data_IF_699329871561
#
_entry.id   IF_699329871561
#
_cell.length_a   1.000
_cell.length_b   1.000
_cell.length_c   1.000
_cell.angle_alpha   90.00
_cell.angle_beta   90.00
_cell.angle_gamma   90.00
#
_symmetry.space_group_name_H-M   'P 1'
#
loop_
_entity.id
_entity.type
_entity.pdbx_description
1 polymer ?
#
# COMPACT_ATOMS: atom_id res chain seq x y z
N UNK A 1 14.90 -0.42 -15.57
CA UNK A 1 14.25 -1.24 -14.27
C UNK A 1 15.44 -1.63 -13.50
N UNK A 2 14.77 -1.07 -12.09
CA UNK A 2 15.69 -1.21 -10.79
C UNK A 2 15.50 -2.76 -10.46
N UNK A 3 16.50 -3.67 -11.04
CA UNK A 3 16.48 -5.06 -10.81
C UNK A 3 15.55 -5.54 -8.73
N UNK A 4 14.77 -6.29 -8.34
CA UNK A 4 14.41 -6.32 -7.11
C UNK A 4 15.07 -7.39 -6.45
N UNK A 5 15.47 -7.74 -5.64
CA UNK A 5 16.25 -9.01 -4.81
C UNK A 5 14.36 -9.74 -4.69
N UNK A 6 14.64 -11.37 -4.94
CA UNK A 6 14.01 -11.92 -5.08
C UNK A 6 13.55 -12.15 -3.08
N UNK A 7 14.00 -11.97 -2.43
CA UNK A 7 13.69 -11.83 -0.76
C UNK A 7 14.04 -10.25 -0.27
N UNK A 8 13.41 -9.65 -1.11
CA UNK A 8 13.75 -8.20 -0.49
C UNK A 8 13.25 -7.67 0.25
N UNK A 9 13.75 -6.75 1.00
CA UNK A 9 13.37 -6.25 2.44
C UNK A 9 11.42 -5.81 2.36
N UNK A 10 11.11 -5.16 1.69
CA UNK A 10 9.72 -4.40 1.83
C UNK A 10 8.81 -5.56 1.64
N UNK A 11 9.54 -6.79 1.55
CA UNK A 11 8.08 -7.93 1.59
C UNK A 11 8.86 -9.31 2.79
N UNK A 12 9.64 -8.95 3.19
CA UNK A 12 10.39 -9.18 4.30
C UNK A 12 9.20 -9.95 5.71
N UNK A 13 7.93 -9.17 5.68
CA UNK A 13 7.18 -9.58 6.57
C UNK A 13 6.39 -10.32 6.54
N UNK A 14 6.31 -11.16 5.22
CA UNK A 14 5.81 -11.84 3.68
C UNK A 14 6.52 -13.17 4.05
N UNK A 15 7.87 -13.21 2.98
CA UNK A 15 8.87 -14.68 3.28
C UNK A 15 9.01 -14.92 4.65
N UNK A 16 9.60 -14.18 5.43
CA UNK A 16 9.89 -14.78 6.91
C UNK A 16 9.02 -15.57 7.32
N UNK A 17 7.33 -15.44 7.10
CA UNK A 17 6.59 -16.09 8.01
C UNK A 17 6.23 -17.03 6.94
N UNK A 18 5.95 -16.90 5.65
CA UNK A 18 5.59 -17.78 4.52
C UNK A 18 6.61 -18.58 4.11
N UNK A 19 7.37 -19.31 3.47
CA UNK A 19 8.49 -19.38 2.70
C UNK A 19 7.88 -19.81 1.83
N UNK A 20 6.73 -20.42 1.37
CA UNK A 20 6.37 -21.05 0.02
C UNK A 20 5.74 -19.93 -0.54
N UNK A 21 5.68 -18.88 0.27
CA UNK A 21 4.71 -17.73 -0.77
C UNK A 21 5.83 -17.03 -1.74
N UNK A 22 7.29 -16.91 -1.63
CA UNK A 22 8.29 -16.59 -2.62
C UNK A 22 7.91 -17.51 -4.03
N UNK A 23 8.02 -18.87 -3.89
CA UNK A 23 7.67 -19.86 -5.23
C UNK A 23 5.84 -19.43 -5.55
N UNK A 24 4.87 -19.45 -4.33
CA UNK A 24 3.78 -19.00 -5.10
C UNK A 24 3.32 -17.53 -5.66
N UNK A 25 4.51 -16.73 -5.51
CA UNK A 25 4.41 -15.67 -6.38
C UNK A 25 5.24 -15.45 -7.58
N UNK A 26 5.54 -16.11 -8.09
CA UNK A 26 6.84 -15.96 -9.11
C UNK A 26 6.61 -15.96 -10.36
N UNK A 27 5.08 -16.66 -10.98
CA UNK A 27 4.56 -16.14 -12.03
C UNK A 27 3.46 -15.50 -12.08
N UNK A 28 3.23 -14.71 -11.02
CA UNK A 28 2.04 -13.87 -10.88
C UNK A 28 2.81 -12.55 -11.15
N UNK A 29 2.49 -11.61 -12.49
CA UNK A 29 2.80 -10.47 -12.61
C UNK A 29 2.64 -9.41 -11.19
N UNK A 30 3.31 -8.49 -10.94
CA UNK A 30 3.37 -7.57 -10.04
C UNK A 30 2.72 -6.39 -10.78
N UNK A 31 1.32 -6.26 -10.13
CA UNK A 31 0.74 -4.76 -10.76
C UNK A 31 0.94 -3.49 -9.78
N UNK A 32 1.18 -2.28 -10.31
CA UNK A 32 1.43 -1.20 -9.84
C UNK A 32 0.13 -1.22 -9.52
N UNK A 33 -0.49 -0.25 -8.00
CA UNK A 33 -1.58 0.50 -7.83
C UNK A 33 -1.67 1.30 -8.03
N UNK A 34 -2.27 2.43 -7.86
CA UNK A 34 -2.17 4.01 -8.22
C UNK A 34 -1.94 4.31 -6.91
N UNK A 35 -2.24 3.91 -5.62
CA UNK A 35 -0.99 4.58 -4.49
C UNK A 35 0.06 4.05 -4.26
N UNK A 36 0.40 3.03 -5.13
CA UNK A 36 1.88 2.34 -5.27
C UNK A 36 2.75 3.56 -6.20
N UNK A 37 1.82 3.55 -6.95
CA UNK A 37 2.82 4.83 -7.65
C UNK A 37 2.68 6.45 -7.06
N UNK A 38 1.97 6.63 -6.49
CA UNK A 38 1.78 8.14 -5.46
C UNK A 38 2.80 7.68 -4.55
N UNK A 39 2.77 6.64 -4.17
CA UNK A 39 4.12 6.23 -2.86
C UNK A 39 5.35 6.24 -3.32
N UNK A 40 5.43 6.15 -4.74
CA UNK A 40 7.03 6.33 -5.16
C UNK A 40 7.35 7.86 -5.95
N UNK A 41 6.28 8.43 -6.13
CA UNK A 41 6.31 9.41 -6.94
C UNK A 41 6.58 10.52 -5.58
N UNK A 42 6.34 10.15 -4.19
CA UNK A 42 6.56 10.85 -2.60
C UNK A 42 8.31 10.75 -2.16
N UNK A 43 8.16 9.60 -2.61
CA UNK A 43 10.19 8.88 -2.37
C UNK A 43 10.91 9.58 -3.21
N UNK A 44 10.67 9.84 -4.45
CA UNK A 44 11.46 10.89 -5.61
C UNK A 44 11.27 11.75 -4.98
N UNK A 45 10.08 13.08 -4.83
CA UNK A 45 9.96 13.91 -3.96
C UNK A 45 11.30 14.17 -2.77
N UNK A 46 11.22 13.14 -1.73
CA UNK A 46 11.75 13.39 -0.66
C UNK A 46 13.27 13.18 -0.84
N UNK A 47 13.63 12.61 -1.74
CA UNK A 47 15.11 12.60 -2.21
C UNK A 47 15.18 13.59 -2.83
N UNK A 48 14.62 14.48 -3.94
CA UNK A 48 15.18 15.83 -4.42
C UNK A 48 15.41 16.66 -3.56
N UNK A 49 14.37 16.95 -2.27
CA UNK A 49 14.08 17.03 -0.61
C UNK A 49 15.48 17.06 -0.56
N UNK A 50 15.46 16.32 0.29
CA UNK A 50 17.07 15.73 0.89
C UNK A 50 18.25 16.08 0.05
N UNK A 51 18.43 15.85 -1.04
CA UNK A 51 19.77 16.18 -1.79
C UNK A 51 20.04 17.54 -2.14
N UNK A 52 18.60 18.33 -2.67
CA UNK A 52 18.69 19.72 -3.31
C UNK A 52 18.21 21.11 -2.59
N UNK A 53 17.99 20.16 -1.22
CA UNK A 53 16.88 21.66 -0.52
C UNK A 53 15.34 21.55 -1.37
N UNK A 54 14.48 22.81 0.02
CA UNK A 54 13.27 22.45 -0.16
C UNK A 54 12.41 22.99 -1.20
N UNK A 55 13.66 23.78 -2.36
CA UNK A 55 13.44 24.20 -3.45
C UNK A 55 12.39 23.66 -4.17
N UNK A 56 12.43 22.23 -4.15
CA UNK A 56 11.45 20.86 -4.72
C UNK A 56 10.42 21.07 -4.36
N UNK A 57 10.03 21.51 -2.89
CA UNK A 57 8.87 20.68 -2.44
C UNK A 57 8.11 22.07 -2.32
N UNK A 58 8.55 23.28 -2.25
CA UNK A 58 7.96 24.35 -2.56
C UNK A 58 7.35 24.68 -4.16
N UNK A 59 8.68 24.36 -4.71
CA UNK A 59 7.68 24.94 -6.39
C UNK A 59 6.65 23.30 -6.80
N UNK A 60 6.69 21.97 -5.87
CA UNK A 60 5.93 20.64 -6.43
C UNK A 60 4.36 21.23 -6.83
N UNK A 61 4.02 20.64 -7.49
CA UNK A 61 2.50 21.08 -8.26
C UNK A 61 1.18 20.90 -7.18
N UNK A 62 1.59 19.37 -6.52
CA UNK A 62 0.94 18.73 -5.98
C UNK A 62 1.34 19.31 -4.03
N UNK A 63 0.72 20.23 -3.58
CA UNK A 63 0.93 21.18 -2.68
C UNK A 63 0.78 19.82 -1.06
N UNK A 64 -0.30 19.31 -1.30
CA UNK A 64 -0.79 18.30 -0.17
C UNK A 64 0.60 17.23 -0.02
N UNK A 65 1.39 16.66 -1.12
CA UNK A 65 1.89 15.83 -1.18
C UNK A 65 3.17 16.19 -0.81
N UNK A 66 3.69 17.88 -1.24
CA UNK A 66 5.17 18.23 -0.80
C UNK A 66 4.89 18.79 0.79
N UNK A 67 3.72 18.87 1.35
CA UNK A 67 3.72 19.65 2.72
C UNK A 67 3.75 17.78 3.60
N UNK A 68 3.19 16.97 3.07
CA UNK A 68 3.68 15.63 4.06
C UNK A 68 5.15 15.06 3.78
N UNK A 69 5.35 15.36 2.58
CA UNK A 69 7.07 14.76 2.59
C UNK A 69 7.54 15.92 3.04
N UNK A 70 7.60 16.90 3.24
CA UNK A 70 8.17 17.73 4.55
C UNK A 70 8.56 17.72 5.88
N UNK A 71 7.56 16.89 6.19
CA UNK A 71 7.86 16.30 7.41
C UNK A 71 8.40 15.35 7.46
N UNK A 72 8.80 14.55 6.78
CA UNK A 72 9.89 13.23 6.85
C UNK A 72 11.32 13.80 6.44
N UNK A 73 11.42 14.64 5.63
CA UNK A 73 12.35 15.29 5.77
C UNK A 73 13.44 16.32 6.55
N UNK A 74 12.33 16.74 7.22
CA UNK A 74 12.67 17.86 8.59
C UNK A 74 12.75 16.34 9.46
N UNK A 75 12.50 15.25 9.65
CA UNK A 75 12.63 14.09 10.43
C UNK A 75 13.88 13.84 10.34
N UNK A 76 14.05 13.40 9.12
CA UNK A 76 15.80 13.14 8.29
C UNK A 76 16.56 14.27 8.76
N UNK A 77 16.76 15.39 8.04
CA UNK A 77 17.71 16.46 8.72
C UNK A 77 17.78 16.47 10.08
N UNK A 78 16.99 17.08 10.91
CA UNK A 78 17.01 16.72 12.45
C UNK A 78 17.55 15.60 13.23
N UNK A 79 17.58 14.41 12.32
CA UNK A 79 18.61 13.09 13.30
C UNK A 79 20.07 13.50 11.92
N UNK A 80 20.14 14.28 10.94
CA UNK A 80 21.74 13.84 10.22
C UNK A 80 22.38 15.16 10.74
N UNK A 81 21.77 15.91 11.83
CA UNK A 81 22.67 17.03 12.28
C UNK A 81 24.23 16.65 12.92
N UNK A 82 25.03 17.05 12.26
CA UNK A 82 26.69 16.01 12.43
C UNK A 82 26.18 15.11 12.69
N UNK A 83 26.05 14.18 11.71
CA UNK A 83 25.90 12.82 11.64
C UNK A 83 27.78 12.17 10.66
N UNK A 84 28.11 11.80 11.23
CA UNK A 84 29.44 10.47 10.44
C UNK A 84 29.07 10.33 8.99
N UNK A 85 28.60 9.87 8.91
CA UNK A 85 27.59 9.44 8.08
C UNK A 85 26.07 9.97 7.55
N UNK A 86 26.15 10.13 5.90
CA UNK A 86 24.48 10.74 5.78
C UNK A 86 24.17 10.08 4.20
N UNK A 87 23.31 8.98 4.02
CA UNK A 87 23.43 8.43 2.62
C UNK A 87 21.80 8.64 2.51
N UNK A 88 21.14 8.81 1.44
CA UNK A 88 20.00 9.22 0.94
C UNK A 88 19.98 8.20 -0.50
N UNK A 89 18.55 7.78 -0.31
CA UNK A 89 18.57 6.15 -1.29
C UNK A 89 19.34 5.25 -1.40
N UNK A 90 20.09 5.30 -0.50
CA UNK A 90 21.05 4.22 -0.27
C UNK A 90 20.87 2.75 -0.74
N UNK A 91 21.76 1.96 -1.59
CA UNK A 91 21.32 0.32 -2.10
C UNK A 91 21.92 0.07 -0.94
N UNK A 92 21.53 -0.97 -0.09
CA UNK A 92 22.19 -1.63 1.22
C UNK A 92 22.48 -3.66 0.68
N UNK A 93 22.95 -3.64 1.14
CA UNK A 93 23.02 -5.36 0.85
C UNK A 93 23.69 -6.07 1.71
N UNK A 94 22.40 -6.93 1.99
CA UNK A 94 22.65 -7.71 3.38
C UNK A 94 23.23 -9.50 3.03
N UNK A 95 23.76 -9.66 2.07
CA UNK A 95 24.20 -10.76 1.39
C UNK A 95 24.69 -11.74 2.57
N UNK A 96 25.19 -11.28 3.32
CA UNK A 96 26.16 -12.20 4.08
C UNK A 96 25.05 -12.67 5.08
N UNK A 97 23.82 -12.85 5.04
CA UNK A 97 22.62 -13.33 5.67
C UNK A 97 21.87 -13.70 4.81
N UNK A 98 21.48 -13.41 3.69
CA UNK A 98 20.34 -14.12 2.62
C UNK A 98 20.94 -13.76 1.24
N UNK A 99 20.89 -15.06 0.68
CA UNK A 99 22.02 -14.70 -0.65
C UNK A 99 20.96 -14.19 -1.47
N UNK A 100 21.63 -13.59 -2.24
CA UNK A 100 20.84 -12.06 -3.14
C UNK A 100 20.62 -11.44 -2.51
N UNK A 101 20.44 -10.98 -0.87
CA UNK A 101 19.60 -9.85 -0.68
C UNK A 101 20.00 -8.76 -0.48
N UNK A 102 19.01 -8.00 -1.00
CA UNK A 102 19.42 -6.34 -1.19
C UNK A 102 18.27 -5.50 -1.30
N UNK A 103 18.68 -3.92 -0.97
CA UNK A 103 17.29 -2.93 -0.74
C UNK A 103 17.69 -1.81 -1.04
N UNK A 104 16.40 -0.88 -1.35
CA UNK A 104 16.90 0.73 -1.03
C UNK A 104 16.59 1.15 0.41
N UNK A 105 17.60 1.81 1.30
CA UNK A 105 16.64 2.69 2.20
C UNK A 105 16.87 3.99 2.05
N UNK A 106 15.89 4.55 2.57
CA UNK A 106 15.27 6.21 2.41
C UNK A 106 16.01 6.79 3.01
N UNK A 107 16.50 6.49 3.92
CA UNK A 107 17.68 7.30 4.53
C UNK A 107 18.55 6.37 5.62
N UNK A 108 20.12 6.72 5.75
CA UNK A 108 21.07 5.91 6.34
C UNK A 108 21.82 7.07 6.93
N UNK A 109 21.95 7.28 8.44
CA UNK A 109 22.23 8.29 9.07
C UNK A 109 23.55 7.46 10.34
N UNK A 110 24.79 7.54 9.94
CA UNK A 110 25.30 7.63 11.39
C UNK A 110 26.02 8.67 11.92
N UNK A 111 25.66 8.44 13.46
CA UNK A 111 26.16 9.18 14.31
C UNK A 111 26.46 8.34 15.66
N UNK A 112 27.40 8.89 16.00
CA UNK A 112 27.77 8.79 17.91
C UNK A 112 27.51 6.88 18.01
N UNK A 113 28.08 6.30 17.29
CA UNK A 113 27.58 4.79 17.43
C UNK A 113 26.31 4.43 16.95
N UNK A 114 25.77 5.34 16.90
CA UNK A 114 24.02 4.88 16.03
C UNK A 114 23.72 4.77 14.63
N UNK A 115 23.77 3.65 13.96
CA UNK A 115 23.06 3.57 12.76
C UNK A 115 21.82 3.83 12.97
N UNK A 116 20.91 4.72 12.00
CA UNK A 116 19.73 4.99 11.86
C UNK A 116 19.04 4.59 10.81
N UNK A 117 17.75 4.16 10.62
CA UNK A 117 17.36 3.90 9.22
C UNK A 117 16.06 4.81 9.04
N UNK A 118 15.88 5.78 8.43
CA UNK A 118 14.71 6.09 8.18
C UNK A 118 13.96 5.93 6.87
N UNK A 119 12.36 5.65 6.83
CA UNK A 119 12.09 4.66 6.21
C UNK A 119 10.62 5.55 5.38
N UNK A 120 10.22 6.29 4.69
CA UNK A 120 8.89 6.98 4.48
C UNK A 120 7.85 5.66 3.98
N UNK A 121 6.44 5.78 4.62
CA UNK A 121 5.62 5.45 4.28
C UNK A 121 4.39 6.74 4.10
N UNK A 122 4.01 6.63 2.68
CA UNK A 122 3.30 7.39 2.79
C UNK A 122 1.65 6.99 1.93
N UNK A 123 1.58 5.74 2.17
CA UNK A 123 0.27 5.46 2.43
C UNK A 123 -0.66 5.78 3.82
N UNK A 124 -2.01 5.79 3.32
CA UNK A 124 -3.26 5.91 4.32
C UNK A 124 -3.42 4.66 5.15
N UNK A 125 -3.38 3.34 4.37
CA UNK A 125 -4.02 2.37 4.62
C UNK A 125 -3.66 1.45 5.54
N UNK A 126 -2.81 1.63 6.32
CA UNK A 126 -1.69 0.68 7.06
C UNK A 126 -1.15 1.15 8.36
N UNK A 127 -1.05 1.73 9.35
CA UNK A 127 -0.09 1.90 10.07
C UNK A 127 1.06 1.14 10.61
N UNK A 128 2.00 1.49 9.96
CA UNK A 128 3.41 0.78 10.37
C UNK A 128 4.17 1.16 11.34
N UNK A 129 5.06 0.41 12.40
CA UNK A 129 5.47 0.47 13.17
C UNK A 129 6.83 -0.18 13.12
N UNK A 130 7.89 0.64 13.56
CA UNK A 130 9.27 0.45 13.75
C UNK A 130 9.74 -0.88 14.54
N UNK A 131 8.86 -1.13 15.89
CA UNK A 131 9.36 -2.13 16.37
C UNK A 131 9.22 -3.67 15.80
N UNK A 132 10.69 -4.14 15.58
CA UNK A 132 10.56 -5.87 14.97
C UNK A 132 10.38 -5.43 13.58
N UNK A 133 9.93 -3.89 12.92
CA UNK A 133 9.97 -3.95 11.53
C UNK A 133 10.97 -4.89 10.96
N UNK A 134 10.88 -5.97 10.18
CA UNK A 134 11.77 -6.88 9.35
C UNK A 134 12.52 -6.04 8.10
N UNK A 135 12.00 -4.80 7.57
CA UNK A 135 11.90 -4.45 6.40
C UNK A 135 13.20 -3.16 6.76
N UNK A 136 13.09 -2.50 7.92
CA UNK A 136 13.78 -1.69 9.04
C UNK A 136 15.19 -1.99 9.51
N UNK A 137 15.01 -3.91 9.88
CA UNK A 137 15.75 -4.38 10.29
C UNK A 137 16.93 -4.77 9.27
N UNK A 138 16.26 -5.60 8.46
CA UNK A 138 17.38 -6.07 6.81
C UNK A 138 17.75 -4.69 6.39
N UNK A 139 17.29 -3.58 6.04
CA UNK A 139 18.11 -2.03 5.47
C UNK A 139 18.93 -1.98 6.99
N UNK A 140 18.56 -1.77 8.13
CA UNK A 140 20.08 -1.85 9.23
C UNK A 140 21.14 -2.83 9.24
N UNK A 141 20.97 -4.08 8.82
CA UNK A 141 22.09 -4.86 8.45
C UNK A 141 22.89 -4.75 7.62
N UNK A 142 21.90 -4.50 6.28
CA UNK A 142 22.88 -3.86 5.20
C UNK A 142 23.53 -2.79 5.15
N UNK A 143 22.96 -1.85 6.09
CA UNK A 143 23.56 -0.70 6.40
C UNK A 143 24.95 -0.91 7.03
N UNK A 144 24.51 -1.68 8.06
CA UNK A 144 25.75 -2.10 9.05
C UNK A 144 27.04 -2.33 8.19
N UNK A 145 26.64 -3.59 7.63
CA UNK A 145 27.98 -4.49 6.73
C UNK A 145 28.23 -3.69 5.99
N UNK A 146 27.92 -2.76 5.31
CA UNK A 146 28.75 -1.83 4.47
C UNK A 146 29.67 -0.51 5.17
N UNK A 147 29.30 -0.23 6.91
CA UNK A 147 29.79 0.67 7.47
C UNK A 147 30.67 0.11 9.23
N UNK A 148 30.63 -1.27 8.95
CA UNK A 148 31.13 -1.98 10.02
C UNK A 148 32.48 -1.65 10.14
N UNK A 149 33.21 -1.02 9.37
CA UNK A 149 34.61 -0.97 9.30
C UNK A 149 35.19 0.60 9.94
N UNK A 150 33.99 1.20 10.23
CA UNK A 150 33.91 2.73 11.12
C UNK A 150 34.25 2.43 12.21
N UNK A 151 34.15 1.66 13.14
CA UNK A 151 34.23 0.83 14.18
C UNK A 151 32.75 1.32 14.86
N UNK A 152 32.77 0.75 16.65
CA UNK A 152 32.23 1.80 17.76
C UNK A 152 30.53 1.58 17.13
N UNK A 153 29.57 0.97 16.08
CA UNK A 153 28.62 0.85 15.77
C UNK A 153 27.52 0.33 16.46
N UNK A 154 26.88 0.59 17.60
CA UNK A 154 26.38 -0.65 18.91
C UNK A 154 25.17 -0.72 18.79
N UNK A 155 24.26 0.21 17.75
CA UNK A 155 22.84 0.77 18.05
C UNK A 155 22.59 0.64 16.96
N UNK A 156 21.61 -0.18 16.11
CA UNK A 156 20.51 0.14 15.09
C UNK A 156 19.42 0.85 15.27
N UNK A 157 18.84 2.18 15.24
CA UNK A 157 17.50 2.64 15.08
C UNK A 157 16.78 2.56 14.00
N UNK A 158 15.83 2.42 14.02
CA UNK A 158 14.56 2.38 12.85
C UNK A 158 13.61 3.82 13.45
N UNK A 159 13.38 4.45 12.15
CA UNK A 159 11.95 5.51 12.46
C UNK A 159 11.25 5.07 11.06
N UNK A 160 10.38 4.68 11.40
CA UNK A 160 9.24 4.78 10.46
C UNK A 160 8.47 6.27 10.21
N UNK A 161 7.81 7.43 9.06
CA UNK A 161 7.81 8.10 9.09
C UNK A 161 6.27 8.15 8.44
N UNK A 162 5.16 8.04 8.51
CA UNK A 162 3.66 8.23 7.62
C UNK A 162 2.87 9.54 8.02
N UNK A 163 3.74 10.35 7.23
CA UNK A 163 3.05 11.51 7.41
C UNK A 163 1.42 12.18 7.27
N UNK A 164 1.07 11.03 6.22
CA UNK A 164 -0.60 11.54 6.32
C UNK A 164 -1.16 10.65 7.10
N UNK A 165 -0.76 9.54 7.84
CA UNK A 165 -1.38 9.15 9.43
C UNK A 165 -1.16 10.17 10.49
N UNK A 166 -0.57 10.91 10.40
CA UNK A 166 0.36 11.75 11.75
C UNK A 166 1.29 10.92 12.56
N UNK A 167 2.03 9.50 12.05
CA UNK A 167 2.72 8.90 12.49
C UNK A 167 4.38 8.84 12.62
N UNK A 168 4.51 9.34 13.74
CA UNK A 168 6.52 8.57 13.33
C UNK A 168 6.16 7.75 14.41
N UNK A 169 7.03 6.61 13.89
CA UNK A 169 7.28 5.54 15.04
C UNK A 169 9.25 5.15 15.13
N UNK A 170 9.61 5.07 16.37
CA UNK A 170 11.03 5.11 16.20
C UNK A 170 11.41 3.50 17.28
N UNK A 171 12.13 2.74 17.09
CA UNK A 171 12.52 1.94 17.73
C UNK A 171 14.13 1.58 17.99
N UNK A 172 14.81 0.94 18.74
CA UNK A 172 16.02 0.70 18.91
C UNK A 172 16.39 -0.85 19.26
N UNK A 173 17.51 -1.61 18.11
CA UNK A 173 18.09 -2.55 18.86
C UNK A 173 19.26 -2.70 19.00
N UNK A 174 19.83 -3.26 19.65
CA UNK A 174 21.07 -3.73 20.24
C UNK A 174 22.05 -4.29 18.79
N UNK A 175 22.89 -4.15 18.19
CA UNK A 175 24.01 -5.02 17.08
C UNK A 175 24.07 -6.37 17.31
N UNK A 176 24.38 -6.42 18.20
CA UNK A 176 24.31 -8.21 18.78
C UNK A 176 22.83 -9.17 18.70
N UNK A 177 21.71 -8.07 19.22
CA UNK A 177 20.74 -8.57 18.77
C UNK A 177 20.14 -8.60 17.45
N UNK A 178 20.85 -7.38 16.78
CA UNK A 178 20.39 -7.43 15.36
C UNK A 178 20.98 -8.45 15.01
N UNK A 179 21.85 -9.23 14.48
CA UNK A 179 22.64 -10.41 13.82
C UNK A 179 22.05 -11.22 14.35
N UNK A 180 21.68 -11.93 15.84
CA UNK A 180 21.02 -12.72 16.57
C UNK A 180 19.92 -12.85 15.28
N UNK A 181 19.18 -11.94 15.07
CA UNK A 181 17.77 -11.87 14.46
C UNK A 181 17.92 -12.38 12.86
N UNK A 182 19.30 -11.86 12.25
CA UNK A 182 20.15 -12.27 11.31
C UNK A 182 20.01 -13.63 10.72
N UNK A 183 20.92 -13.86 11.87
CA UNK A 183 20.82 -15.54 11.94
C UNK A 183 19.40 -16.73 11.75
N UNK A 184 18.81 -15.70 12.58
CA UNK A 184 16.94 -16.39 12.53
C UNK A 184 16.57 -16.07 10.51
N UNK A 185 16.36 -15.13 10.30
CA UNK A 185 16.21 -14.12 8.86
C UNK A 185 17.20 -15.25 7.63
N UNK A 186 17.63 -15.87 7.97
CA UNK A 186 18.83 -16.48 6.98
C UNK A 186 18.24 -17.78 7.21
N UNK A 187 17.35 -18.66 8.00
CA UNK A 187 17.37 -19.65 8.74
C UNK A 187 15.98 -19.82 7.47
N UNK A 188 14.88 -18.39 8.13
CA UNK A 188 13.74 -18.21 7.51
C UNK A 188 13.97 -18.18 5.57
N UNK A 189 15.05 -17.20 5.28
CA UNK A 189 15.53 -17.24 3.71
C UNK A 189 15.84 -18.91 3.25
N UNK A 190 16.85 -19.54 3.67
CA UNK A 190 16.91 -20.95 3.28
C UNK A 190 15.51 -21.59 2.96
N UNK A 191 14.99 -21.59 4.11
CA UNK A 191 13.35 -22.65 4.16
C UNK A 191 12.85 -21.88 2.95
N UNK A 192 12.63 -20.64 2.18
CA UNK A 192 12.22 -20.63 0.85
C UNK A 192 12.81 -20.92 -0.31
N UNK A 193 13.96 -21.38 -0.15
CA UNK A 193 14.52 -22.63 -1.57
C UNK A 193 13.98 -23.97 -1.35
N UNK A 194 13.34 -24.58 -0.63
CA UNK A 194 13.18 -25.46 -0.28
C UNK A 194 11.64 -26.52 -1.10
N UNK A 195 12.14 -27.54 -1.62
CA UNK A 195 10.55 -28.37 -2.41
C UNK A 195 9.47 -28.10 -1.52
N UNK A 196 8.28 -27.42 -1.74
CA UNK A 196 7.52 -27.67 -1.08
C UNK A 196 7.28 -26.76 -0.11
N UNK A 197 7.99 -25.43 0.00
CA UNK A 197 8.42 -25.04 1.28
C UNK A 197 6.62 -24.50 1.62
N UNK A 198 6.82 -24.83 3.04
CA UNK A 198 5.41 -24.49 3.58
C UNK A 198 4.59 -23.37 3.29
N UNK A 199 3.03 -23.03 3.06
CA UNK A 199 2.56 -22.12 3.07
C UNK A 199 2.02 -21.59 4.20
N UNK A 200 2.43 -20.18 4.79
CA UNK A 200 1.59 -20.12 6.85
C UNK A 200 0.44 -18.73 6.12
N UNK A 201 -0.88 -19.26 6.49
CA UNK A 201 -1.91 -18.62 6.10
C UNK A 201 -1.98 -17.27 7.59
N UNK A 202 -2.47 -16.11 7.38
CA UNK A 202 -2.12 -15.05 8.21
C UNK A 202 -2.64 -13.95 7.57
N UNK A 203 -3.06 -12.54 8.48
CA UNK A 203 -3.48 -11.40 8.26
C UNK A 203 -2.18 -10.77 7.24
N UNK A 204 -1.10 -10.54 8.19
CA UNK A 204 0.14 -9.41 7.92
C UNK A 204 0.68 -10.39 6.22
N UNK A 205 1.21 -11.24 6.43
CA UNK A 205 1.59 -11.86 5.22
C UNK A 205 0.93 -12.22 4.04
N UNK A 206 -0.59 -12.19 4.36
CA UNK A 206 -1.21 -12.60 3.12
C UNK A 206 -2.30 -11.16 2.57
N UNK A 207 -1.73 -10.55 3.40
CA UNK A 207 -2.99 -8.80 3.17
C UNK A 207 -2.39 -8.59 1.54
N UNK A 208 -0.79 -8.47 1.23
CA UNK A 208 -0.32 -8.28 0.05
C UNK A 208 0.20 -9.43 -0.62
N UNK A 209 0.01 -10.71 -0.40
CA UNK A 209 0.18 -11.57 -1.53
C UNK A 209 -0.32 -11.65 -2.54
N UNK A 210 0.24 -12.06 -3.40
CA UNK A 210 -0.49 -11.51 -4.54
C UNK A 210 -0.84 -13.49 -5.02
N UNK A 211 -0.67 -14.32 -4.94
CA UNK A 211 -0.84 -15.44 -4.69
C UNK A 211 -2.67 -16.06 -4.24
N UNK A 212 -2.68 -15.09 -3.21
CA UNK A 212 -3.70 -15.56 -2.38
C UNK A 212 -5.13 -16.13 -2.75
N UNK A 213 -5.76 -15.66 -3.79
CA UNK A 213 -6.65 -16.14 -4.37
C UNK A 213 -6.86 -17.61 -4.75
N UNK A 214 -5.59 -18.17 -4.57
CA UNK A 214 -5.35 -19.55 -5.31
C UNK A 214 -4.93 -20.23 -4.48
N UNK A 215 -4.09 -19.67 -3.40
CA UNK A 215 -3.58 -20.42 -1.75
C UNK A 215 -4.22 -20.97 -1.14
N UNK A 216 -3.97 -22.80 -1.04
CA UNK A 216 -4.91 -23.74 -0.30
C UNK A 216 -4.46 -23.55 1.44
N UNK A 217 -3.15 -22.97 1.32
CA UNK A 217 -3.58 -22.71 3.03
C UNK A 217 -4.13 -21.32 3.68
N UNK A 218 -4.45 -20.67 2.39
CA UNK A 218 -5.34 -19.64 2.76
C UNK A 218 -6.75 -20.16 2.66
N UNK A 219 -7.25 -20.62 1.75
CA UNK A 219 -8.52 -21.36 2.00
C UNK A 219 -8.92 -22.29 3.05
N UNK A 220 -8.09 -23.09 3.50
CA UNK A 220 -8.24 -23.93 4.62
C UNK A 220 -8.14 -23.21 5.86
N UNK A 221 -7.47 -21.96 6.27
CA UNK A 221 -7.65 -21.45 7.38
C UNK A 221 -8.63 -20.13 7.32
N UNK A 222 -8.84 -19.87 5.96
CA UNK A 222 -10.67 -19.48 6.23
C UNK A 222 -11.38 -20.48 6.16
N UNK A 223 -11.61 -21.60 6.17
CA UNK A 223 -12.73 -22.88 6.50
C UNK A 223 -12.54 -23.02 7.55
N UNK A 224 -11.12 -23.44 8.20
CA UNK A 224 -11.01 -23.67 10.11
C UNK A 224 -11.52 -22.41 10.54
N UNK A 225 -11.29 -21.17 10.80
CA UNK A 225 -12.12 -19.95 10.73
C UNK A 225 -13.46 -20.56 10.87
N UNK A 226 -14.35 -20.39 9.68
CA UNK A 226 -15.29 -20.47 9.20
C UNK A 226 -16.40 -21.84 10.48
N UNK A 227 -15.67 -22.92 10.01
CA UNK A 227 -16.36 -24.25 11.01
C UNK A 227 -15.80 -24.07 12.41
N UNK A 228 -15.01 -23.48 13.10
CA UNK A 228 -14.43 -23.82 14.06
C UNK A 228 -15.56 -23.86 15.22
N UNK A 229 -16.58 -23.19 15.29
CA UNK A 229 -17.96 -22.71 15.57
C UNK A 229 -19.26 -23.01 15.10
N UNK A 230 -19.24 -23.78 13.87
CA UNK A 230 -20.03 -24.12 12.98
C UNK A 230 -20.00 -25.33 12.73
N UNK A 231 -20.65 -26.38 13.29
CA UNK A 231 -20.49 -27.90 13.12
C UNK A 231 -21.04 -27.63 11.63
N UNK A 232 -22.04 -27.17 11.06
CA UNK A 232 -22.95 -27.01 9.52
C UNK A 232 -22.92 -25.75 9.28
N UNK A 233 -22.89 -25.16 8.03
CA UNK A 233 -23.13 -23.90 7.25
C UNK A 233 -24.21 -24.34 7.08
N UNK A 234 -24.92 -25.25 6.69
CA UNK A 234 -26.37 -25.63 6.33
C UNK A 234 -27.66 -25.43 7.53
N UNK A 235 -26.85 -25.09 9.01
CA UNK A 235 -27.56 -25.36 10.36
C UNK A 235 -26.67 -23.93 10.61
N UNK A 236 -26.30 -23.52 10.64
CA UNK A 236 -25.75 -21.88 11.64
C UNK A 236 -26.42 -21.32 12.33
N UNK A 237 -26.27 -21.08 13.66
CA UNK A 237 -27.00 -20.66 14.75
C UNK A 237 -27.66 -19.14 14.33
N UNK A 238 -28.71 -19.03 14.77
CA UNK A 238 -29.38 -17.70 14.93
C UNK A 238 -28.05 -16.38 15.23
N UNK A 239 -27.90 -15.35 14.74
CA UNK A 239 -26.85 -14.43 15.02
C UNK A 239 -27.47 -14.08 16.22
N UNK A 240 -28.11 -13.96 16.97
CA UNK A 240 -29.26 -13.57 18.34
C UNK A 240 -28.71 -15.03 19.34
N UNK A 241 -28.02 -15.56 18.96
CA UNK A 241 -27.70 -17.25 19.87
C UNK A 241 -26.05 -16.88 19.90
N UNK A 242 -25.04 -16.03 19.57
CA UNK A 242 -23.91 -16.47 19.10
C UNK A 242 -23.06 -15.73 20.19
N UNK A 243 -22.38 -16.57 21.05
CA UNK A 243 -21.87 -16.35 22.35
C UNK A 243 -20.51 -15.22 22.11
N UNK A 244 -20.41 -14.62 23.40
CA UNK A 244 -19.30 -13.23 22.96
C UNK A 244 -17.95 -14.05 22.36
N UNK A 245 -17.37 -15.25 22.83
CA UNK A 245 -16.42 -15.97 22.33
C UNK A 245 -16.25 -16.19 20.66
N UNK A 246 -17.77 -16.57 20.58
CA UNK A 246 -17.72 -16.72 19.16
C UNK A 246 -17.65 -15.47 18.03
N UNK A 247 -18.50 -14.80 18.59
CA UNK A 247 -18.36 -13.31 18.15
C UNK A 247 -16.95 -12.72 17.71
N UNK A 248 -15.86 -13.06 18.97
CA UNK A 248 -14.51 -12.41 18.91
C UNK A 248 -14.00 -13.19 17.72
N UNK A 249 -14.37 -14.84 17.63
CA UNK A 249 -13.38 -15.52 16.75
C UNK A 249 -13.96 -15.15 15.88
N UNK A 250 -15.16 -14.84 15.15
CA UNK A 250 -15.35 -14.55 13.95
C UNK A 250 -14.91 -12.77 13.31
N UNK A 251 -14.83 -12.41 14.37
CA UNK A 251 -14.34 -10.95 14.12
C UNK A 251 -13.00 -11.11 13.82
N UNK A 252 -12.27 -11.69 14.58
CA UNK A 252 -10.50 -12.12 14.64
C UNK A 252 -10.07 -12.81 13.33
N UNK A 253 -11.37 -13.31 12.44
CA UNK A 253 -10.84 -14.31 11.82
C UNK A 253 -11.18 -13.61 9.86
N UNK A 254 -12.13 -12.00 10.04
CA UNK A 254 -12.75 -11.46 9.68
C UNK A 254 -11.87 -10.55 8.49
N UNK A 255 -10.40 -10.23 8.89
CA UNK A 255 -9.72 -9.27 7.85
C UNK A 255 -9.14 -10.75 6.93
N UNK A 256 -8.71 -11.64 7.60
CA UNK A 256 -8.41 -12.98 6.70
C UNK A 256 -9.19 -13.21 5.08
N UNK A 257 -10.37 -13.50 5.88
CA UNK A 257 -11.52 -14.22 5.22
C UNK A 257 -12.26 -12.68 3.70
N UNK A 258 -11.90 -11.60 4.28
CA UNK A 258 -12.29 -10.76 3.41
C UNK A 258 -11.28 -9.97 2.34
N UNK A 259 -9.96 -10.48 3.13
CA UNK A 259 -8.77 -10.51 2.17
C UNK A 259 -8.81 -11.59 1.21
N UNK A 260 -8.92 -12.52 1.10
CA UNK A 260 -9.22 -14.12 0.59
C UNK A 260 -10.60 -13.52 -0.41
N UNK A 261 -11.84 -13.28 -0.07
CA UNK A 261 -12.52 -13.01 -0.71
C UNK A 261 -12.16 -11.93 -2.09
N UNK A 262 -11.98 -10.70 -1.41
CA UNK A 262 -11.21 -9.47 -2.26
C UNK A 262 -10.52 -10.24 -3.46
N UNK A 263 -9.69 -11.46 -3.52
CA UNK A 263 -8.35 -11.74 -3.91
C UNK A 263 -9.40 -12.59 -5.11
N UNK A 264 -10.48 -13.55 -4.84
CA UNK A 264 -11.45 -14.30 -5.56
C UNK A 264 -12.02 -13.23 -6.55
N UNK A 265 -13.00 -12.01 -6.32
CA UNK A 265 -13.28 -11.02 -6.52
C UNK A 265 -12.44 -10.11 -7.68
N UNK A 266 -11.17 -10.20 -7.21
CA UNK A 266 -10.15 -9.69 -8.35
C UNK A 266 -9.94 -10.64 -9.40
N UNK A 267 -9.69 -11.48 -9.22
CA UNK A 267 -9.95 -12.49 -10.43
C UNK A 267 -10.66 -12.69 -11.41
N UNK A 268 -12.06 -12.69 -10.59
CA UNK A 268 -13.60 -13.05 -11.19
C UNK A 268 -13.55 -11.56 -12.36
N UNK A 269 -13.25 -10.78 -11.41
CA UNK A 269 -13.24 -8.97 -12.62
C UNK A 269 -12.03 -9.20 -13.39
N UNK A 270 -11.01 -9.58 -13.60
CA UNK A 270 -10.29 -9.68 -14.58
C UNK A 270 -10.27 -10.70 -15.48
N UNK A 271 -11.03 -11.68 -15.61
CA UNK A 271 -11.06 -12.97 -16.26
C UNK A 271 -12.47 -12.13 -17.40
N UNK A 272 -13.48 -11.44 -16.54
CA UNK A 272 -14.79 -10.95 -17.06
C UNK A 272 -14.28 -9.85 -18.31
N UNK A 273 -12.96 -8.60 -17.56
CA UNK A 273 -12.87 -7.42 -18.54
C UNK A 273 -11.67 -8.44 -19.76
N UNK A 274 -10.70 -9.67 -19.59
CA UNK A 274 -10.06 -10.01 -20.88
C UNK A 274 -10.74 -10.63 -21.80
N UNK A 275 -12.41 -10.89 -21.41
CA UNK A 275 -13.15 -11.16 -22.30
C UNK A 275 -14.16 -13.18 -21.74
N UNK A 276 -13.75 -13.58 -20.78
CA UNK A 276 -13.74 -14.58 -20.08
C UNK A 276 -14.92 -15.20 -19.62
N UNK A 277 -16.03 -15.93 -19.97
CA UNK A 277 -16.94 -16.23 -18.95
C UNK A 277 -16.54 -16.62 -17.55
N UNK A 278 -17.96 -16.24 -16.82
CA UNK A 278 -17.84 -16.50 -15.83
C UNK A 278 -19.10 -16.42 -14.90
N UNK A 279 -19.29 -18.07 -14.65
CA UNK A 279 -20.60 -18.39 -14.74
C UNK A 279 -21.72 -17.52 -13.09
N UNK A 280 -22.86 -16.90 -13.69
CA UNK A 280 -23.50 -16.29 -12.25
C UNK A 280 -22.64 -14.82 -12.32
N UNK A 281 -21.95 -13.81 -12.86
CA UNK A 281 -21.41 -12.98 -13.07
C UNK A 281 -21.42 -12.10 -14.28
N UNK A 282 -21.21 -11.01 -14.02
CA UNK A 282 -20.99 -9.95 -15.06
C UNK A 282 -20.17 -8.46 -15.10
N UNK A 283 -20.08 -7.95 -15.66
CA UNK A 283 -19.16 -6.28 -15.73
C UNK A 283 -20.72 -5.35 -15.97
N UNK A 284 -20.73 -4.26 -14.72
CA UNK A 284 -21.92 -4.01 -15.09
C UNK A 284 -20.87 -1.93 -15.41
N UNK A 285 -21.56 -0.57 -15.71
CA UNK A 285 -20.75 -0.30 -15.19
C UNK A 285 -21.14 0.34 -13.90
N UNK A 286 -20.06 0.74 -13.13
CA UNK A 286 -19.96 1.49 -11.54
C UNK A 286 -20.31 2.38 -11.64
N UNK A 287 -20.88 3.14 -9.98
CA UNK A 287 -21.63 4.28 -9.47
C UNK A 287 -20.62 5.61 -10.47
N UNK A 288 -21.29 6.31 -11.33
CA UNK A 288 -20.23 7.47 -11.76
C UNK A 288 -20.40 8.81 -11.05
N UNK A 289 -19.62 9.32 -11.04
CA UNK A 289 -19.50 10.66 -9.80
C UNK A 289 -19.48 11.67 -10.81
N UNK A 290 -19.84 12.51 -10.22
CA UNK A 290 -19.62 14.48 -11.02
C UNK A 290 -18.77 14.46 -10.93
N UNK A 291 -18.08 14.87 -11.97
CA UNK A 291 -16.81 15.93 -11.93
C UNK A 291 -16.99 17.31 -12.64
N UNK A 292 -16.08 17.94 -12.54
CA UNK A 292 -16.30 19.46 -13.38
C UNK A 292 -15.15 19.12 -14.61
N UNK A 293 -15.67 19.26 -15.81
CA UNK A 293 -14.65 18.79 -17.06
C UNK A 293 -13.69 18.89 -16.95
N UNK A 294 -13.14 21.18 -16.82
CA UNK A 294 -12.46 21.24 -16.20
C UNK A 294 -12.28 22.58 -14.83
N UNK A 295 -11.37 22.15 -14.20
CA UNK A 295 -11.58 22.94 -12.95
C UNK A 295 -11.48 24.59 -13.28
N UNK A 296 -10.29 24.89 -14.03
CA UNK A 296 -10.40 26.51 -14.12
C UNK A 296 -11.54 27.06 -14.67
N UNK A 297 -12.18 26.25 -15.82
CA UNK A 297 -13.37 27.24 -16.18
C UNK A 297 -14.54 27.31 -15.43
N UNK A 298 -14.22 25.98 -14.55
CA UNK A 298 -15.60 25.83 -12.95
C UNK A 298 -15.22 26.78 -12.13
N UNK A 299 -14.11 27.02 -12.41
CA UNK A 299 -14.01 28.01 -10.52
C UNK A 299 -13.82 28.79 -11.60
N UNK A 300 -13.85 29.69 -12.71
CA UNK A 300 -14.15 31.03 -13.15
C UNK A 300 -15.20 31.08 -13.05
N UNK A 301 -16.40 30.39 -13.78
CA UNK A 301 -18.00 30.18 -13.62
C UNK A 301 -18.39 30.46 -12.13
N UNK A 302 -18.08 29.47 -11.14
CA UNK A 302 -18.80 29.50 -9.93
C UNK A 302 -18.25 30.84 -9.22
N UNK A 303 -16.94 31.34 -9.38
CA UNK A 303 -16.79 32.97 -8.60
C UNK A 303 -17.49 33.72 -9.51
N UNK A 304 -17.95 33.69 -10.81
CA UNK A 304 -19.04 34.75 -11.32
C UNK A 304 -20.80 34.76 -10.55
N UNK A 305 -20.83 32.83 -10.80
CA UNK A 305 -21.71 32.76 -9.84
C UNK A 305 -22.69 33.17 -8.73
N UNK A 306 -21.14 32.65 -7.79
CA UNK A 306 -21.66 32.30 -6.26
C UNK A 306 -20.73 33.33 -5.70
N UNK A 307 -19.87 34.06 -6.21
CA UNK A 307 -18.90 34.93 -5.31
C UNK A 307 -17.62 34.34 -4.72
N UNK A 308 -16.69 35.01 -4.48
CA UNK A 308 -15.18 33.97 -3.85
C UNK A 308 -15.56 33.26 -2.16
N UNK A 309 -16.41 33.54 -1.53
CA UNK A 309 -16.83 32.53 -0.21
C UNK A 309 -17.42 31.49 -0.59
N UNK A 310 -18.71 31.34 -1.56
CA UNK A 310 -19.20 30.55 -1.56
C UNK A 310 -18.92 29.35 -2.80
N UNK A 311 -17.95 29.87 -3.65
CA UNK A 311 -17.03 29.44 -4.83
C UNK A 311 -16.10 27.96 -4.48
N UNK A 312 -15.72 29.00 -3.21
CA UNK A 312 -14.44 27.96 -2.43
C UNK A 312 -15.11 27.38 -1.16
N UNK A 313 -14.83 26.32 -0.36
CA UNK A 313 -14.38 26.63 0.74
C UNK A 313 -12.78 25.96 0.78
N UNK A 314 -11.79 25.79 1.62
CA UNK A 314 -10.52 25.58 0.98
C UNK A 314 -10.09 25.22 -0.23
N UNK A 315 -11.31 24.24 -0.75
CA UNK A 315 -10.92 24.26 -2.29
C UNK A 315 -12.62 23.97 -2.82
N UNK A 316 -12.15 24.16 -3.93
CA UNK A 316 -13.33 24.35 -4.84
C UNK A 316 -14.71 23.35 -4.81
N UNK A 317 -15.67 23.86 -4.34
CA UNK A 317 -17.01 23.01 -3.76
C UNK A 317 -16.85 22.11 -5.11
N UNK A 318 -17.37 20.98 -4.71
CA UNK A 318 -18.26 20.05 -5.58
C UNK A 318 -19.00 19.92 -6.61
N UNK A 319 -19.35 19.24 -7.71
CA UNK A 319 -20.67 19.80 -8.18
C UNK A 319 -22.22 19.34 -7.82
N UNK A 320 -21.66 18.60 -7.30
CA UNK A 320 -23.11 18.55 -5.66
C UNK A 320 -23.15 19.60 -5.08
N UNK A 321 -22.14 20.06 -4.33
CA UNK A 321 -22.69 21.23 -3.59
C UNK A 321 -23.09 22.74 -4.10
N UNK A 322 -22.62 22.87 -4.99
CA UNK A 322 -22.06 24.05 -6.12
C UNK A 322 -23.94 23.64 -6.73
N UNK A 323 -24.69 22.83 -7.23
CA UNK A 323 -25.89 22.55 -7.20
C UNK A 323 -27.13 22.78 -6.43
N UNK A 324 -26.55 22.34 -5.13
CA UNK A 324 -27.30 22.99 -3.80
C UNK A 324 -27.15 24.69 -3.48
N UNK A 325 -26.21 25.35 -3.58
CA UNK A 325 -25.73 26.34 -3.30
C UNK A 325 -26.76 27.21 -3.95
N UNK A 326 -26.72 26.99 -5.90
CA UNK A 326 -27.50 27.57 -7.47
C UNK A 326 -28.76 27.23 -7.18
N UNK A 327 -29.13 26.39 -6.54
CA UNK A 327 -30.53 25.88 -6.54
C UNK A 327 -31.26 25.63 -7.69
N UNK A 328 -32.27 25.06 -7.68
CA UNK A 328 -33.15 24.85 -9.13
C UNK A 328 -33.43 25.38 -10.05
N UNK A 329 -33.25 27.13 -10.16
CA UNK A 329 -33.42 27.89 -10.74
C UNK A 329 -31.86 28.07 -11.86
N UNK A 330 -30.90 27.52 -10.84
CA UNK A 330 -29.54 28.98 -11.70
C UNK A 330 -28.75 27.06 -12.26
N UNK A 331 -28.79 25.55 -11.35
CA UNK A 331 -28.27 24.64 -11.68
C UNK A 331 -27.87 24.71 -13.43
N UNK A 332 -28.89 24.84 -14.17
CA UNK A 332 -28.78 25.01 -15.88
C UNK A 332 -27.52 25.57 -16.28
N UNK A 333 -26.71 26.44 -15.19
CA UNK A 333 -25.98 27.17 -15.53
C UNK A 333 -24.57 26.93 -15.84
N UNK A 334 -24.55 25.57 -14.88
CA UNK A 334 -23.42 24.59 -14.61
C UNK A 334 -23.52 23.59 -15.55
N UNK A 335 -24.30 23.53 -16.08
CA UNK A 335 -24.54 22.13 -17.02
C UNK A 335 -23.97 21.83 -17.64
N UNK A 336 -22.90 22.55 -18.48
CA UNK A 336 -21.67 22.20 -19.10
C UNK A 336 -20.12 22.43 -18.64
N UNK A 337 -19.99 22.70 -17.60
CA UNK A 337 -19.47 22.17 -17.08
C UNK A 337 -18.89 20.85 -15.78
N UNK A 338 -20.40 20.38 -15.92
CA UNK A 338 -20.26 18.96 -15.38
C UNK A 338 -20.31 17.40 -16.00
N UNK A 339 -19.42 16.92 -15.86
CA UNK A 339 -19.30 15.86 -16.77
C UNK A 339 -20.02 14.02 -15.90
N UNK A 340 -20.40 13.51 -16.52
CA UNK A 340 -20.72 12.30 -15.76
C UNK A 340 -19.85 11.31 -16.13
N UNK A 341 -18.82 10.97 -15.69
CA UNK A 341 -17.51 10.12 -15.95
C UNK A 341 -18.10 8.68 -15.83
N UNK A 342 -18.01 7.45 -17.13
CA UNK A 342 -17.79 6.16 -16.48
C UNK A 342 -17.57 5.88 -15.29
N UNK A 343 -18.33 4.78 -14.46
CA UNK A 343 -17.77 4.69 -13.18
C UNK A 343 -16.64 2.99 -13.83
N UNK A 344 -15.53 2.69 -12.75
CA UNK A 344 -15.26 1.79 -13.73
C UNK A 344 -16.05 0.62 -13.34
N UNK A 345 -15.32 -0.46 -14.34
CA UNK A 345 -15.91 -1.70 -13.82
C UNK A 345 -16.53 -2.10 -12.52
N UNK A 346 -17.79 -3.42 -12.30
CA UNK A 346 -17.84 -3.57 -11.06
C UNK A 346 -18.34 -4.90 -11.12
N UNK A 347 -17.89 -5.98 -10.41
CA UNK A 347 -18.32 -6.96 -10.06
C UNK A 347 -19.86 -7.08 -9.73
N UNK A 348 -20.86 -8.10 -10.51
CA UNK A 348 -21.94 -7.88 -10.11
C UNK A 348 -23.00 -8.98 -10.41
N UNK A 349 -23.52 -10.12 -9.28
CA UNK A 349 -24.48 -11.19 -9.92
C UNK A 349 -25.32 -11.21 -11.39
N UNK A 350 -25.44 -11.67 -11.78
CA UNK A 350 -26.12 -12.27 -13.25
C UNK A 350 -27.64 -11.50 -12.81
N UNK A 351 -28.24 -11.34 -12.06
CA UNK A 351 -29.41 -11.17 -11.56
C UNK A 351 -29.56 -9.54 -11.43
N UNK A 352 -28.16 -8.68 -11.16
CA UNK A 352 -28.65 -7.45 -10.95
C UNK A 352 -28.84 -6.63 -12.68
N UNK A 353 -29.89 -5.94 -12.52
CA UNK A 353 -30.72 -4.81 -13.20
C UNK A 353 -30.06 -4.04 -14.46
N UNK A 354 -28.23 -3.97 -14.46
CA UNK A 354 -27.75 -3.13 -14.89
C UNK A 354 -27.63 -3.80 -15.99
N UNK A 355 -26.98 -2.94 -17.39
CA UNK A 355 -26.65 -3.80 -18.54
C UNK A 355 -24.93 -4.00 -18.19
N UNK A 356 -25.06 -5.50 -18.93
CA UNK A 356 -23.26 -6.38 -18.73
C UNK A 356 -22.56 -5.62 -19.92
N UNK A 357 -21.42 -4.69 -19.45
CA UNK A 357 -20.63 -4.05 -20.18
C UNK A 357 -19.68 -5.29 -21.10
N UNK A 358 -19.90 -5.11 -22.17
CA UNK A 358 -19.21 -5.75 -23.15
C UNK A 358 -17.80 -5.05 -23.61
N UNK A 359 -16.59 -5.57 -22.85
CA UNK A 359 -15.50 -5.02 -23.68
C UNK A 359 -14.96 -5.38 -24.96
N UNK A 360 -14.54 -4.67 -25.58
CA UNK A 360 -14.40 -5.01 -27.22
C UNK A 360 -12.86 -4.58 -27.34
N UNK A 361 -11.89 -5.26 -28.11
CA UNK A 361 -10.86 -4.65 -28.38
C UNK A 361 -10.59 -2.93 -29.21
N UNK A 362 -11.95 -2.15 -29.48
CA UNK A 362 -11.92 -1.39 -29.98
C UNK A 362 -11.86 -0.19 -28.92
N UNK A 363 -12.51 -0.97 -27.73
CA UNK A 363 -12.63 0.49 -26.25
C UNK A 363 -10.87 0.23 -25.94
N UNK A 364 -9.82 -0.44 -26.45
CA UNK A 364 -8.68 -0.20 -25.97
C UNK A 364 -8.04 0.99 -26.78
N UNK A 365 -8.31 1.00 -28.13
CA UNK A 365 -7.75 1.56 -29.30
C UNK A 365 -7.73 3.48 -28.97
N UNK A 366 -7.98 3.91 -27.75
CA UNK A 366 -8.05 5.70 -27.47
C UNK A 366 -7.17 5.91 -26.52
N UNK A 367 -6.73 4.92 -25.69
CA UNK A 367 -5.18 5.16 -24.57
C UNK A 367 -4.01 4.93 -25.17
N UNK A 368 -3.91 5.71 -26.69
CA UNK A 368 -2.85 5.84 -27.04
C UNK A 368 -2.58 6.90 -27.72
N UNK A 369 -2.69 8.07 -27.66
CA UNK A 369 -2.40 8.97 -27.78
C UNK A 369 -2.30 10.77 -26.41
#
# INVERSE_FOLDING_TARGET
MTAHATLGASNAHRWLVCAGSVEAERDIPNTTSPFAAEGTEAHELAELALRHGDAALDTYANSEMAEFVRVYTDHVRQNAVQADVFEIEQRVSYTDWIEGGFGTADAVIIKGGVLHVCDLKYGMGVRVDAEENPQGMLYALGAYAENSYLGDIHTAKISIVQPRLDHISEWEISIPKLLQWAEWAKQRAEATAEPDAPRTAGEKQCRFCRAKASCQALLDATQAALMSDFDDLDNMPKANTLTEEQMRKALDAKPLIESWLSAIEKIAKSRLEDGEGFVGYKLVEGRSNRRWINDETASEELLNLLGEDDAYTKKLVSPAQAEKLLGKKRVSEIADLVVKSSGAPTLAPETDKRPAINLTVEDFSDCTS
#
